data_IF_052490168848
#
_entry.id   IF_052490168848
#
_cell.length_a   1.000
_cell.length_b   1.000
_cell.length_c   1.000
_cell.angle_alpha   90.00
_cell.angle_beta   90.00
_cell.angle_gamma   90.00
#
_symmetry.space_group_name_H-M   'P 1'
#
loop_
_entity.id
_entity.type
_entity.pdbx_description
1 polymer ?
#
# COMPACT_ATOMS: atom_id res chain seq x y z
N UNK A 1 22.57 1.56 -10.47
CA UNK A 1 21.46 2.15 -11.53
C UNK A 1 20.17 2.48 -10.28
N UNK A 2 19.66 4.07 -10.47
CA UNK A 2 18.86 4.71 -9.48
C UNK A 2 17.36 4.10 -9.88
N UNK A 3 16.67 2.65 -9.74
CA UNK A 3 15.78 2.48 -9.72
C UNK A 3 14.34 2.70 -8.62
N UNK A 4 13.74 3.43 -9.31
CA UNK A 4 12.42 4.00 -8.48
C UNK A 4 11.86 2.79 -7.56
N UNK A 5 11.48 3.23 -6.04
CA UNK A 5 10.98 2.31 -5.30
C UNK A 5 9.63 2.36 -5.90
N UNK A 6 9.29 0.96 -5.85
CA UNK A 6 7.84 0.61 -5.90
C UNK A 6 7.08 0.77 -4.49
N UNK A 7 5.95 1.15 -3.34
CA UNK A 7 4.77 1.38 -2.86
C UNK A 7 3.76 0.90 -3.42
N UNK A 8 3.16 -0.38 -2.62
CA UNK A 8 1.92 -0.65 -3.10
C UNK A 8 0.69 0.11 -2.01
N UNK A 9 -0.15 1.00 -2.53
CA UNK A 9 -1.32 1.29 -1.90
C UNK A 9 -3.06 0.67 -1.97
N UNK A 10 -3.52 -0.18 -0.86
CA UNK A 10 -4.50 -0.70 -0.72
C UNK A 10 -5.52 0.48 -0.26
N UNK A 11 -6.37 0.31 -1.34
CA UNK A 11 -7.78 1.23 -0.61
C UNK A 11 -9.15 -0.08 -0.97
N UNK A 12 -9.37 0.01 0.52
CA UNK A 12 -10.34 -1.50 1.02
C UNK A 12 -11.41 -0.48 1.17
N UNK A 13 -12.67 -0.95 0.37
CA UNK A 13 -13.65 -0.27 0.72
C UNK A 13 -14.68 -0.63 1.66
N UNK A 14 -15.57 -0.31 2.16
CA UNK A 14 -17.12 -0.84 2.56
C UNK A 14 -17.73 -1.68 2.06
N UNK A 15 -18.50 -2.68 2.41
CA UNK A 15 -19.35 -3.82 1.59
C UNK A 15 -20.46 -2.56 0.54
N UNK A 16 -20.70 -1.56 1.02
CA UNK A 16 -21.54 -0.68 0.51
C UNK A 16 -20.96 0.46 -0.32
N UNK A 17 -19.57 0.71 -0.29
CA UNK A 17 -18.98 1.14 -0.76
C UNK A 17 -18.58 2.89 0.03
N UNK A 18 -19.35 2.88 0.84
CA UNK A 18 -19.66 4.28 1.52
C UNK A 18 -18.24 4.74 2.77
N UNK A 19 -17.41 3.67 2.72
CA UNK A 19 -16.13 4.16 3.79
C UNK A 19 -14.87 3.36 3.31
N UNK A 20 -13.97 3.95 3.59
CA UNK A 20 -12.31 3.59 3.38
C UNK A 20 -11.83 2.74 4.46
N UNK A 21 -10.84 1.65 4.38
CA UNK A 21 -10.50 1.22 5.74
C UNK A 21 -9.37 2.08 5.70
N UNK A 22 -8.77 2.45 6.93
CA UNK A 22 -7.91 3.69 7.00
C UNK A 22 -7.24 2.78 8.57
N UNK A 23 -5.82 2.52 8.13
CA UNK A 23 -4.74 1.92 9.73
C UNK A 23 -3.81 3.17 9.98
N UNK A 24 -3.57 2.95 11.27
CA UNK A 24 -2.87 3.68 12.16
C UNK A 24 -1.06 3.03 11.81
N UNK A 25 -0.13 4.08 11.79
CA UNK A 25 1.00 4.02 11.53
C UNK A 25 1.81 2.85 13.08
N UNK A 26 2.49 2.24 12.72
CA UNK A 26 3.07 1.44 14.04
C UNK A 26 3.89 2.62 14.95
N UNK A 27 3.83 2.08 16.43
CA UNK A 27 4.49 3.26 17.36
C UNK A 27 5.50 3.49 17.53
N UNK A 28 6.22 2.51 16.58
CA UNK A 28 7.64 2.00 16.46
C UNK A 28 8.51 2.72 14.84
N UNK A 29 7.70 3.50 14.36
CA UNK A 29 8.16 4.14 12.94
C UNK A 29 8.00 6.07 13.23
N UNK A 30 8.50 6.31 12.01
CA UNK A 30 8.48 7.48 12.01
C UNK A 30 6.88 8.51 11.64
N UNK A 31 6.91 9.30 12.20
CA UNK A 31 5.03 9.34 12.20
C UNK A 31 3.78 8.72 13.15
N UNK A 32 4.64 7.74 13.85
CA UNK A 32 3.78 6.93 14.73
C UNK A 32 2.16 7.63 14.99
N UNK A 33 1.33 6.79 14.96
CA UNK A 33 0.19 7.05 15.20
C UNK A 33 -1.09 8.05 14.11
N UNK A 34 0.13 8.81 12.41
CA UNK A 34 -1.03 9.07 11.60
C UNK A 34 -1.71 7.83 11.28
N UNK A 35 -2.70 8.57 10.39
CA UNK A 35 -3.57 7.94 9.38
C UNK A 35 -2.85 7.41 8.08
N UNK A 36 -3.33 6.47 8.00
CA UNK A 36 -2.51 5.69 6.44
C UNK A 36 -3.33 4.63 5.77
N UNK A 37 -3.02 4.70 4.81
CA UNK A 37 -3.60 3.86 3.80
C UNK A 37 -2.50 2.18 4.14
N UNK A 38 -3.56 1.34 4.42
CA UNK A 38 -2.22 -0.24 4.52
C UNK A 38 -1.56 -0.36 3.03
N UNK A 39 -0.65 -1.09 3.46
CA UNK A 39 0.42 -1.56 2.22
C UNK A 39 1.68 -1.10 2.70
N UNK A 40 2.54 -1.60 1.81
CA UNK A 40 4.09 -1.01 1.87
C UNK A 40 5.47 -1.18 0.71
N UNK A 41 6.43 -1.23 0.85
CA UNK A 41 7.17 -1.71 -0.14
C UNK A 41 7.46 -2.38 -0.62
N UNK A 42 7.77 -2.62 -2.08
CA UNK A 42 8.01 -3.97 -2.49
C UNK A 42 9.29 -3.92 -2.17
N UNK A 43 9.67 -5.39 -2.46
CA UNK A 43 11.00 -6.21 -2.02
C UNK A 43 11.47 -6.15 -3.78
N UNK A 44 13.00 -6.47 -3.74
CA UNK A 44 13.80 -6.29 -4.95
C UNK A 44 13.36 -7.67 -5.80
N UNK A 45 12.46 -7.18 -6.92
CA UNK A 45 11.94 -8.37 -8.00
C UNK A 45 10.51 -8.85 -7.58
N UNK A 46 9.95 -8.21 -6.56
CA UNK A 46 8.71 -8.69 -5.85
C UNK A 46 7.45 -7.48 -6.96
N UNK A 47 6.48 -8.27 -7.77
CA UNK A 47 5.45 -7.61 -8.28
C UNK A 47 5.27 -6.56 -7.25
N UNK A 48 4.31 -5.15 -7.94
CA UNK A 48 2.92 -4.60 -6.57
C UNK A 48 2.12 -5.43 -6.41
N UNK A 49 1.63 -6.25 -6.98
CA UNK A 49 0.40 -6.66 -6.65
C UNK A 49 1.01 -7.90 -5.46
N UNK A 50 2.20 -8.33 -5.34
CA UNK A 50 2.29 -9.45 -4.17
C UNK A 50 2.53 -8.76 -3.27
N UNK A 51 3.60 -7.85 -3.24
CA UNK A 51 3.15 -6.40 -2.07
C UNK A 51 2.03 -6.17 -1.52
N UNK A 52 1.65 -6.02 -2.21
CA UNK A 52 0.19 -5.55 -1.53
C UNK A 52 -0.59 -6.70 -1.34
N UNK A 53 -0.50 -7.70 -1.56
CA UNK A 53 -1.50 -8.70 -0.74
C UNK A 53 -0.65 -9.32 0.43
N UNK A 54 0.80 -9.27 0.88
CA UNK A 54 1.47 -9.60 1.72
C UNK A 54 1.37 -8.40 2.45
N UNK A 55 1.46 -7.10 2.48
CA UNK A 55 0.84 -6.08 3.22
C UNK A 55 -0.21 -6.24 4.18
N UNK A 56 -1.49 -6.15 3.24
CA UNK A 56 -2.51 -6.41 3.74
C UNK A 56 -2.57 -7.83 4.30
N UNK A 57 -1.92 -8.58 4.30
CA UNK A 57 -2.14 -9.71 5.46
C UNK A 57 -1.33 -9.58 6.24
N UNK A 58 -0.18 -9.35 6.64
CA UNK A 58 0.92 -8.52 7.38
C UNK A 58 0.24 -7.73 8.21
N UNK A 59 -0.49 -6.45 7.82
CA UNK A 59 -0.91 -5.01 8.73
C UNK A 59 -1.97 -5.50 9.59
N UNK A 60 -2.97 -6.44 8.41
CA UNK A 60 -4.66 -6.07 8.93
C UNK A 60 -5.43 -7.39 8.50
N UNK A 61 -4.25 -8.43 8.51
CA UNK A 61 -4.82 -9.76 8.26
C UNK A 61 -6.20 -9.82 7.21
N UNK A 62 -5.76 -9.10 5.97
CA UNK A 62 -6.79 -8.91 4.85
C UNK A 62 -5.88 -10.21 4.13
N UNK A 63 -6.88 -11.29 3.13
CA UNK A 63 -6.57 -11.64 1.92
C UNK A 63 -7.08 -11.46 0.99
N UNK A 64 -7.09 -10.62 0.09
CA UNK A 64 -8.04 -10.03 -0.73
C UNK A 64 -8.37 -10.92 -1.99
N UNK A 65 -9.38 -11.37 -2.21
CA UNK A 65 -9.96 -12.41 -3.73
C UNK A 65 -9.52 -11.70 -4.53
N UNK A 66 -9.93 -10.47 -5.17
CA UNK A 66 -10.10 -9.77 -6.15
C UNK A 66 -9.21 -8.49 -6.21
N UNK A 67 -8.06 -7.83 -6.74
CA UNK A 67 -7.52 -6.68 -6.45
C UNK A 67 -7.62 -6.52 -7.69
N UNK A 68 -8.08 -5.04 -7.96
CA UNK A 68 -7.84 -4.38 -9.28
C UNK A 68 -6.85 -2.34 -9.27
N UNK A 69 -6.21 -3.03 -10.51
CA UNK A 69 -5.36 -1.52 -10.37
C UNK A 69 -5.77 -0.61 -10.07
N UNK A 70 -6.13 0.33 -9.67
CA UNK A 70 -6.55 2.31 -9.71
C UNK A 70 -5.62 3.36 -10.13
N UNK A 71 -5.02 3.37 -9.95
CA UNK A 71 -4.14 4.44 -10.50
C UNK A 71 -2.66 4.54 -10.10
N UNK A 72 -1.36 5.34 -10.88
CA UNK A 72 0.12 5.00 -9.91
C UNK A 72 0.19 6.95 -10.01
N UNK A 73 0.89 6.96 -9.44
CA UNK A 73 1.76 8.09 -8.75
C UNK A 73 3.25 8.24 -8.62
N UNK A 74 3.73 9.40 -9.76
CA UNK A 74 5.32 9.12 -9.81
C UNK A 74 5.60 10.51 -8.92
N UNK A 75 6.25 10.36 -7.76
CA UNK A 75 6.55 11.18 -7.06
C UNK A 75 8.23 11.07 -7.02
N UNK A 76 8.65 12.21 -7.72
CA UNK A 76 9.91 12.26 -8.99
C UNK A 76 10.93 12.87 -7.71
N UNK A 77 11.12 13.65 -6.62
CA UNK A 77 11.82 14.28 -6.05
C UNK A 77 12.62 12.79 -5.18
N UNK A 78 11.56 12.10 -5.16
CA UNK A 78 12.05 11.15 -4.06
C UNK A 78 12.69 9.55 -5.01
N UNK A 79 12.24 9.44 -6.12
CA UNK A 79 12.19 8.31 -6.84
C UNK A 79 11.66 7.23 -6.42
N UNK A 80 9.97 7.93 -6.14
CA UNK A 80 9.07 6.93 -5.88
C UNK A 80 8.38 6.39 -6.31
N UNK A 81 7.47 5.23 -6.53
CA UNK A 81 6.55 5.46 -7.29
C UNK A 81 5.08 4.80 -6.56
N UNK A 82 4.32 5.38 -6.30
CA UNK A 82 3.05 4.79 -5.52
C UNK A 82 2.01 3.97 -6.38
N UNK A 83 1.56 2.71 -6.28
CA UNK A 83 0.95 2.28 -7.03
C UNK A 83 -0.53 1.62 -6.33
N UNK A 84 -1.65 2.45 -6.62
CA UNK A 84 -3.00 2.04 -5.96
C UNK A 84 -3.78 1.39 -6.52
N UNK A 85 -4.33 0.42 -5.76
CA UNK A 85 -5.63 -1.18 -6.12
C UNK A 85 -6.42 -0.20 -4.93
#
# INVERSE_FOLDING_TARGET
>A
MLGFTNIAVGIVLSHDNSSVYITKRKKDVDWANYLEFPGGKAYLNESTLNCLKRELYEEININPIIVTPYFSKIVSKKGIILNFF
#
